data_IF_999431423971
#
_entry.id   IF_999431423971
#
_cell.length_a   1.000
_cell.length_b   1.000
_cell.length_c   1.000
_cell.angle_alpha   90.00
_cell.angle_beta   90.00
_cell.angle_gamma   90.00
#
_symmetry.space_group_name_H-M   'P 1'
#
loop_
_entity.id
_entity.type
_entity.pdbx_description
1 polymer ?
#
# COMPACT_ATOMS: atom_id res chain seq x y z
N UNK A 1 3.41 -34.45 11.29
CA UNK A 1 4.67 -32.92 10.98
C UNK A 1 4.26 -33.07 9.95
N UNK A 2 3.55 -31.57 9.42
CA UNK A 2 3.14 -31.28 8.25
C UNK A 2 4.51 -31.01 7.62
N UNK A 3 4.78 -31.31 6.53
CA UNK A 3 5.51 -30.90 5.58
C UNK A 3 6.05 -29.44 5.34
N UNK A 4 7.39 -28.65 5.82
CA UNK A 4 7.28 -27.37 5.98
C UNK A 4 7.83 -27.26 4.26
N UNK A 5 6.58 -26.86 3.59
CA UNK A 5 7.22 -26.44 1.56
C UNK A 5 8.23 -25.63 2.19
N UNK A 6 9.28 -25.73 1.50
CA UNK A 6 10.36 -24.86 1.35
C UNK A 6 10.11 -23.91 0.19
N UNK A 7 10.67 -22.73 0.87
CA UNK A 7 10.74 -21.62 -0.37
C UNK A 7 11.39 -21.59 -1.46
N UNK A 8 10.86 -21.76 -2.81
CA UNK A 8 11.93 -21.85 -4.07
C UNK A 8 12.95 -21.12 -4.01
N UNK A 9 13.82 -21.56 -4.52
CA UNK A 9 15.18 -20.33 -4.55
C UNK A 9 14.94 -18.74 -5.32
N UNK A 10 14.15 -18.72 -6.31
CA UNK A 10 14.06 -17.43 -6.38
C UNK A 10 13.07 -16.72 -5.75
N UNK A 11 12.22 -17.24 -4.24
CA UNK A 11 11.59 -16.60 -3.58
C UNK A 11 12.76 -16.66 -2.09
N UNK A 12 14.20 -16.62 -2.34
CA UNK A 12 14.91 -16.74 -1.52
C UNK A 12 15.70 -14.84 -1.64
N UNK A 13 15.17 -14.23 -0.57
CA UNK A 13 16.02 -13.20 -0.56
C UNK A 13 17.54 -12.99 0.51
N UNK A 14 18.67 -12.29 -0.11
CA UNK A 14 19.54 -12.11 0.65
C UNK A 14 19.41 -10.89 1.65
N UNK A 15 19.28 -11.11 2.81
CA UNK A 15 19.03 -10.41 4.04
C UNK A 15 20.61 -9.86 4.58
N UNK A 16 21.27 -8.86 3.56
CA UNK A 16 21.87 -8.00 3.75
C UNK A 16 21.77 -6.64 3.50
N UNK A 17 21.98 -6.33 5.27
CA UNK A 17 21.99 -4.85 5.38
C UNK A 17 22.81 -3.82 4.90
N UNK A 18 22.79 -3.62 3.99
CA UNK A 18 23.69 -2.55 3.33
C UNK A 18 23.71 -1.17 4.17
N UNK A 19 24.73 -0.33 4.13
CA UNK A 19 24.93 0.72 4.53
C UNK A 19 23.38 1.67 4.45
N UNK A 20 22.91 1.81 3.17
CA UNK A 20 21.66 2.68 2.66
C UNK A 20 20.17 2.33 3.34
N UNK A 21 20.50 1.19 3.63
CA UNK A 21 19.35 0.41 4.33
C UNK A 21 19.30 0.77 6.06
N UNK A 22 20.19 0.38 6.38
CA UNK A 22 20.72 1.07 8.30
C UNK A 22 20.48 2.58 7.91
N UNK A 23 21.10 3.69 7.14
CA UNK A 23 20.79 5.01 6.96
C UNK A 23 19.12 4.89 7.09
N UNK A 24 18.36 4.62 5.63
CA UNK A 24 16.99 5.10 6.20
C UNK A 24 16.02 4.57 6.99
N UNK A 25 16.71 3.09 7.92
CA UNK A 25 16.00 3.30 9.12
C UNK A 25 15.91 4.01 10.06
N UNK A 26 17.40 4.38 10.06
CA UNK A 26 17.33 5.57 11.82
C UNK A 26 16.88 6.84 10.61
N UNK A 27 16.36 7.43 9.82
CA UNK A 27 15.76 8.55 9.77
C UNK A 27 14.32 7.94 9.93
N UNK A 28 13.73 6.95 9.48
CA UNK A 28 12.40 6.57 9.70
C UNK A 28 12.19 6.27 10.77
N UNK A 29 12.69 6.01 12.41
CA UNK A 29 12.85 6.04 13.80
C UNK A 29 12.88 7.58 13.94
N UNK A 30 13.84 8.22 13.80
CA UNK A 30 14.31 9.80 14.03
C UNK A 30 13.27 10.87 14.06
N UNK A 31 12.16 10.23 12.77
CA UNK A 31 11.31 11.28 12.46
C UNK A 31 9.78 10.44 12.70
N UNK A 32 10.10 9.47 13.62
CA UNK A 32 8.66 8.95 14.14
C UNK A 32 7.55 8.16 13.30
N UNK A 33 8.59 8.01 11.46
CA UNK A 33 7.39 7.94 10.74
C UNK A 33 6.74 6.19 10.70
N UNK A 34 5.73 5.90 9.83
CA UNK A 34 5.29 4.48 9.99
C UNK A 34 5.40 3.75 8.42
N UNK A 35 6.44 2.73 8.59
CA UNK A 35 6.12 2.17 6.94
C UNK A 35 5.37 0.94 6.69
N UNK A 36 4.72 0.54 5.96
CA UNK A 36 4.41 -0.66 5.39
C UNK A 36 4.68 -1.78 5.05
N UNK A 37 6.45 -1.50 4.81
CA UNK A 37 7.71 -2.37 4.96
C UNK A 37 7.97 -3.31 6.38
N UNK A 38 7.83 -2.09 7.38
CA UNK A 38 7.94 -2.40 8.49
C UNK A 38 6.58 -3.20 9.07
N UNK A 39 5.22 -2.53 9.18
CA UNK A 39 4.25 -3.31 9.74
C UNK A 39 3.72 -4.72 8.87
N UNK A 40 3.74 -4.39 7.51
CA UNK A 40 3.51 -5.60 7.06
C UNK A 40 4.87 -6.81 6.66
N UNK A 41 5.74 -6.42 7.82
CA UNK A 41 6.70 -7.56 7.53
C UNK A 41 7.08 -7.85 6.37
N UNK A 42 7.51 -6.88 5.24
CA UNK A 42 7.89 -7.39 3.51
C UNK A 42 8.94 -7.82 4.12
N UNK A 43 8.95 -9.29 3.15
CA UNK A 43 10.54 -9.46 3.09
C UNK A 43 11.24 -8.17 2.09
N UNK A 44 10.78 -8.07 1.09
CA UNK A 44 11.63 -6.96 0.10
C UNK A 44 12.31 -5.90 0.46
N UNK A 45 11.29 -5.36 2.18
CA UNK A 45 12.09 -3.69 2.73
C UNK A 45 14.04 -3.82 2.71
N UNK A 46 15.18 -5.12 2.78
CA UNK A 46 16.31 -4.81 2.67
C UNK A 46 16.44 -4.54 1.32
N UNK A 47 15.76 -5.05 0.57
CA UNK A 47 16.41 -4.49 -1.21
C UNK A 47 15.76 -3.54 -1.58
N UNK A 48 14.29 -3.21 -1.22
CA UNK A 48 13.89 -1.67 -1.40
C UNK A 48 14.52 -0.64 -1.24
N UNK A 49 14.70 -0.59 0.30
CA UNK A 49 15.46 0.45 1.49
C UNK A 49 17.09 0.59 0.52
N UNK A 50 17.83 -0.61 0.29
CA UNK A 50 18.57 -0.11 -0.51
C UNK A 50 19.12 0.24 -1.79
N UNK A 51 17.88 -0.10 -2.48
CA UNK A 51 18.39 0.80 -4.01
C UNK A 51 17.21 1.98 -3.80
N UNK A 52 16.78 2.20 -2.69
CA UNK A 52 16.52 3.82 -2.59
C UNK A 52 14.81 3.99 -2.69
N UNK A 53 14.27 2.93 -2.49
CA UNK A 53 12.57 3.13 -2.81
C UNK A 53 11.93 2.43 -1.31
N UNK A 54 11.50 3.66 -0.98
CA UNK A 54 10.35 3.20 0.81
C UNK A 54 8.82 3.76 0.28
N UNK A 55 8.13 2.39 1.37
CA UNK A 55 6.45 3.32 1.29
C UNK A 55 6.72 3.45 2.11
N UNK A 56 6.07 4.90 2.31
CA UNK A 56 5.20 5.49 4.01
C UNK A 56 4.08 4.84 3.82
N UNK A 57 3.65 5.02 5.63
CA UNK A 57 2.24 4.80 5.90
C UNK A 57 1.47 5.76 6.86
N UNK A 58 1.06 6.61 6.12
CA UNK A 58 0.76 7.65 6.88
C UNK A 58 -0.61 7.60 7.49
N UNK A 59 -1.17 8.65 8.13
CA UNK A 59 -2.62 7.98 9.03
C UNK A 59 -2.10 7.53 10.16
N UNK A 60 -1.24 7.04 10.96
CA UNK A 60 -0.40 7.15 11.78
C UNK A 60 -0.19 5.06 11.91
N UNK A 61 -0.22 4.04 12.69
CA UNK A 61 0.09 2.85 12.37
C UNK A 61 -1.01 2.09 12.80
N UNK A 62 -2.00 2.66 13.26
CA UNK A 62 -3.42 1.72 13.83
C UNK A 62 -4.72 1.67 12.81
N UNK A 63 -5.19 0.82 11.84
CA UNK A 63 -5.78 1.11 11.51
C UNK A 63 -7.21 0.76 11.64
N UNK A 64 -8.42 1.31 11.13
CA UNK A 64 -9.77 0.80 11.88
C UNK A 64 -10.24 -0.19 11.10
N UNK A 65 -9.95 -0.72 10.01
CA UNK A 65 -10.25 -2.17 9.56
C UNK A 65 -9.49 -3.42 9.66
N UNK A 66 -9.72 -4.36 9.27
CA UNK A 66 -9.15 -6.08 10.03
C UNK A 66 -9.27 -6.88 8.51
N UNK A 67 -8.45 -5.84 7.95
CA UNK A 67 -8.38 -7.11 6.59
C UNK A 67 -7.44 -8.32 6.70
N UNK A 68 -8.18 -9.59 6.57
CA UNK A 68 -7.54 -11.23 6.82
C UNK A 68 -5.85 -11.43 6.37
N UNK A 69 -6.17 -10.59 5.52
CA UNK A 69 -4.48 -10.89 4.70
C UNK A 69 -3.03 -9.79 5.51
N UNK A 70 -3.40 -8.11 5.75
CA UNK A 70 -3.13 -7.29 6.44
C UNK A 70 -2.36 -7.80 7.85
N UNK A 71 -1.12 -7.13 7.96
CA UNK A 71 -0.32 -7.05 9.31
C UNK A 71 -0.26 -6.57 10.01
N UNK A 72 -1.30 -5.52 9.40
CA UNK A 72 -1.07 -3.30 9.76
C UNK A 72 -2.01 -3.69 11.72
N UNK A 73 -1.67 -3.05 12.67
CA UNK A 73 -2.36 -3.19 13.98
C UNK A 73 -3.93 -2.93 13.60
N UNK A 74 -5.26 -3.43 14.20
CA UNK A 74 -6.08 -3.01 14.25
C UNK A 74 -6.76 -2.26 15.23
N UNK A 75 -7.54 -1.26 15.22
CA UNK A 75 -8.14 -0.63 16.64
C UNK A 75 -9.02 0.54 16.54
N UNK A 76 -8.60 1.49 17.78
CA UNK A 76 -8.81 2.97 17.60
C UNK A 76 -7.92 3.49 17.27
N UNK A 77 -7.13 4.20 15.90
CA UNK A 77 -6.34 4.92 15.97
C UNK A 77 -6.56 6.26 16.74
N UNK A 78 -4.57 6.76 17.02
CA UNK A 78 -4.88 8.21 17.67
C UNK A 78 -5.33 8.80 16.69
N UNK A 79 -4.97 10.35 17.70
CA UNK A 79 -5.31 11.77 16.66
C UNK A 79 -4.58 11.63 15.41
N UNK A 80 -4.86 12.26 14.32
CA UNK A 80 -3.97 12.71 13.68
C UNK A 80 -2.50 13.32 13.83
N UNK A 81 -1.01 13.12 13.07
CA UNK A 81 -0.09 14.17 13.41
C UNK A 81 0.16 14.78 12.41
N UNK A 82 -0.30 16.48 12.63
CA UNK A 82 -0.48 17.07 11.75
C UNK A 82 1.04 17.68 10.81
N UNK A 83 1.68 17.15 11.26
CA UNK A 83 3.11 17.26 10.97
C UNK A 83 3.79 16.17 10.17
N UNK A 84 3.27 15.28 10.45
CA UNK A 84 3.43 13.92 9.55
C UNK A 84 3.67 14.36 7.98
N UNK A 85 2.75 15.03 7.23
CA UNK A 85 3.07 15.51 5.92
C UNK A 85 4.49 16.30 5.90
N UNK A 86 4.66 16.65 6.92
CA UNK A 86 5.91 17.71 6.78
C UNK A 86 7.47 16.32 6.72
N UNK A 87 7.46 15.79 7.76
CA UNK A 87 8.16 14.76 8.26
C UNK A 87 8.58 13.80 7.05
N UNK A 88 7.33 13.17 6.21
CA UNK A 88 7.33 12.52 5.29
C UNK A 88 8.20 13.28 4.31
N UNK A 89 7.67 14.46 3.89
CA UNK A 89 8.03 15.29 2.85
C UNK A 89 10.29 15.60 3.18
N UNK A 90 10.54 15.92 4.27
CA UNK A 90 12.40 16.03 4.66
C UNK A 90 12.86 14.48 4.71
N UNK A 91 11.89 13.79 5.05
CA UNK A 91 12.64 11.95 5.06
C UNK A 91 12.71 11.82 3.59
N UNK A 92 12.16 12.00 3.05
CA UNK A 92 12.06 11.63 1.13
C UNK A 92 13.47 12.18 0.59
N UNK A 93 14.06 13.47 1.26
CA UNK A 93 14.74 14.52 0.68
C UNK A 93 15.86 14.25 1.23
N UNK A 94 15.87 13.70 2.50
CA UNK A 94 17.14 13.39 3.51
C UNK A 94 17.38 11.90 2.46
N UNK A 95 17.19 10.73 2.49
CA UNK A 95 17.00 9.16 2.24
C UNK A 95 17.19 9.44 0.81
N UNK A 96 16.96 10.77 0.09
CA UNK A 96 17.99 10.55 -1.46
C UNK A 96 16.90 9.61 -2.53
N UNK A 97 15.35 9.31 -2.18
CA UNK A 97 15.05 8.53 -2.67
C UNK A 97 14.55 8.72 -4.24
N UNK A 98 15.03 7.48 -4.90
CA UNK A 98 14.79 7.36 -6.19
C UNK A 98 13.13 7.53 -6.89
N UNK A 99 12.50 6.88 -5.59
CA UNK A 99 11.19 6.82 -5.91
C UNK A 99 10.32 6.43 -4.53
N UNK A 100 9.76 7.31 -4.07
CA UNK A 100 8.68 7.47 -3.04
C UNK A 100 7.27 6.65 -3.09
N UNK A 101 6.51 5.89 -2.38
CA UNK A 101 5.38 5.53 -2.06
C UNK A 101 4.95 5.96 -0.89
N UNK A 102 3.61 6.24 -0.98
CA UNK A 102 2.98 6.72 0.04
C UNK A 102 1.60 6.05 0.02
N UNK A 103 1.08 5.17 1.48
CA UNK A 103 0.09 4.42 1.56
C UNK A 103 -0.44 5.39 2.60
N UNK A 104 -1.77 4.64 3.12
CA UNK A 104 -2.04 4.92 4.55
C UNK A 104 -2.33 3.52 5.33
N UNK A 105 -3.03 3.88 6.76
CA UNK A 105 -4.19 3.15 7.36
C UNK A 105 -5.63 3.29 6.78
N UNK A 106 -6.48 2.85 6.80
CA UNK A 106 -7.97 3.13 7.06
C UNK A 106 -8.70 3.95 8.12
N UNK A 107 -9.32 5.34 8.08
CA UNK A 107 -9.37 6.04 9.42
C UNK A 107 -10.77 6.47 9.01
N UNK A 108 -11.59 5.41 8.89
CA UNK A 108 -13.34 5.69 9.11
C UNK A 108 -14.01 6.35 9.97
N UNK A 109 -12.61 6.68 10.86
CA UNK A 109 -13.32 7.29 12.34
C UNK A 109 -13.04 8.80 12.37
N UNK A 110 -12.68 9.46 11.12
CA UNK A 110 -12.17 10.53 10.86
C UNK A 110 -14.33 10.86 9.50
N UNK A 111 -14.21 12.12 9.47
CA UNK A 111 -15.38 12.81 8.51
C UNK A 111 -15.23 12.79 7.21
N UNK A 112 -13.63 12.61 6.51
CA UNK A 112 -13.49 12.40 5.46
C UNK A 112 -12.39 11.32 4.91
N UNK A 113 -12.55 10.19 5.98
CA UNK A 113 -11.82 8.90 5.37
C UNK A 113 -9.87 9.19 5.71
N UNK A 114 -10.00 11.05 5.97
CA UNK A 114 -8.41 11.10 6.24
C UNK A 114 -8.11 11.39 4.81
N UNK A 115 -8.61 11.78 3.84
CA UNK A 115 -8.64 12.81 2.47
C UNK A 115 -7.75 13.59 2.50
N UNK A 116 -7.83 14.88 3.50
CA UNK A 116 -6.92 15.68 3.79
C UNK A 116 -6.08 15.87 4.38
N UNK A 117 -5.55 14.62 4.82
CA UNK A 117 -4.17 14.30 5.66
C UNK A 117 -3.62 13.53 4.30
N UNK A 118 -4.28 13.09 3.53
CA UNK A 118 -3.82 12.39 2.56
C UNK A 118 -3.24 13.67 1.32
N UNK A 119 -4.15 14.84 1.42
CA UNK A 119 -3.55 16.04 -0.17
C UNK A 119 -2.60 16.50 0.87
N UNK A 120 -2.59 17.08 2.29
CA UNK A 120 -1.48 17.40 2.75
C UNK A 120 -0.34 16.64 2.30
N UNK A 121 -0.11 15.75 2.27
CA UNK A 121 0.87 14.84 2.16
C UNK A 121 1.43 15.14 0.81
N UNK A 122 0.40 14.53 0.13
CA UNK A 122 1.26 15.11 -1.53
C UNK A 122 1.17 16.17 -2.11
N UNK A 123 0.55 17.12 -1.35
CA UNK A 123 0.40 18.74 -1.69
C UNK A 123 0.16 19.47 -0.25
N UNK A 124 0.92 20.05 0.14
CA UNK A 124 0.30 21.29 1.22
C UNK A 124 -0.68 21.66 0.58
N UNK A 125 -1.98 21.21 0.55
CA UNK A 125 -3.53 21.80 0.46
C UNK A 125 -4.23 21.34 -1.00
N UNK A 126 -5.58 20.13 -0.91
CA UNK A 126 -6.74 20.45 -1.22
C UNK A 126 -7.49 19.02 -1.43
N UNK A 127 -8.75 19.16 -1.25
CA UNK A 127 -10.12 18.25 -0.73
C UNK A 127 -10.50 17.14 -1.83
N UNK A 128 -10.47 15.59 -1.06
CA UNK A 128 -10.69 14.64 -1.39
C UNK A 128 -10.10 13.88 -2.97
N UNK A 129 -10.44 12.54 -3.15
CA UNK A 129 -10.33 11.80 -4.33
C UNK A 129 -9.63 12.99 -5.43
N UNK A 130 -10.55 13.61 -5.65
CA UNK A 130 -10.47 14.53 -6.88
C UNK A 130 -8.88 15.70 -6.35
N UNK A 131 -8.89 15.92 -4.96
CA UNK A 131 -7.56 16.75 -4.75
C UNK A 131 -6.37 15.45 -4.66
N UNK A 132 -6.33 14.58 -4.64
CA UNK A 132 -5.03 13.42 -4.90
C UNK A 132 -5.11 13.55 -6.66
N UNK A 133 -6.24 13.42 -6.99
CA UNK A 133 -6.09 13.72 -8.73
C UNK A 133 -5.83 14.91 -9.08
N UNK A 134 -6.13 16.22 -8.29
CA UNK A 134 -5.17 17.76 -8.54
C UNK A 134 -4.12 17.16 -8.44
N UNK A 135 -4.00 16.81 -7.22
CA UNK A 135 -2.22 16.86 -6.89
C UNK A 135 -1.47 16.28 -8.02
N UNK A 136 -1.90 15.56 -8.66
CA UNK A 136 -0.91 15.48 -9.83
C UNK A 136 0.03 14.46 -10.05
N UNK A 137 -0.11 13.46 -8.98
CA UNK A 137 1.31 12.31 -8.99
C UNK A 137 0.81 11.87 -10.42
N UNK A 138 2.21 11.08 -10.72
CA UNK A 138 2.50 10.39 -11.53
C UNK A 138 1.94 9.19 -11.87
N UNK A 139 1.40 8.51 -10.73
CA UNK A 139 0.86 6.83 -10.74
C UNK A 139 0.14 7.34 -9.56
N UNK A 140 -1.67 7.22 -9.44
CA UNK A 140 -2.57 6.50 -8.79
C UNK A 140 -3.13 5.24 -8.75
N UNK A 141 -2.74 4.38 -7.23
CA UNK A 141 -2.74 2.82 -7.17
C UNK A 141 -3.81 2.63 -6.13
N UNK A 142 -4.88 2.19 -6.78
CA UNK A 142 -6.15 1.45 -5.26
C UNK A 142 -6.02 0.08 -6.09
N UNK A 143 -5.60 -0.82 -5.04
CA UNK A 143 -5.33 -2.83 -5.28
C UNK A 143 -6.91 -2.71 -5.16
N UNK A 144 -7.14 -3.74 -5.76
CA UNK A 144 -8.02 -4.74 -5.88
C UNK A 144 -8.00 -5.78 -4.50
N UNK A 145 -6.97 -6.34 -4.66
CA UNK A 145 -6.31 -7.36 -3.49
C UNK A 145 -6.52 -8.53 -3.98
N UNK A 146 -7.32 -8.90 -4.50
CA UNK A 146 -8.05 -10.44 -4.87
C UNK A 146 -8.82 -10.39 -6.03
N UNK A 147 -9.44 -11.48 -6.17
CA UNK A 147 -10.96 -11.66 -7.27
C UNK A 147 -12.00 -11.44 -6.51
N UNK A 148 -12.96 -10.85 -7.31
CA UNK A 148 -14.31 -10.73 -6.93
C UNK A 148 -14.91 -11.38 -5.80
N UNK A 149 -14.81 -13.23 -5.65
CA UNK A 149 -15.38 -13.89 -5.18
C UNK A 149 -14.57 -14.03 -3.68
N UNK A 150 -13.62 -13.68 -3.63
CA UNK A 150 -12.84 -13.62 -2.16
C UNK A 150 -12.59 -12.49 -1.66
N UNK A 151 -12.85 -11.19 -2.49
CA UNK A 151 -13.23 -9.66 -1.86
C UNK A 151 -13.85 -9.95 -0.62
N UNK A 152 -15.04 -10.56 -0.30
CA UNK A 152 -16.08 -10.52 0.60
C UNK A 152 -15.39 -11.01 2.37
N UNK A 153 -14.41 -12.05 1.74
CA UNK A 153 -14.09 -13.05 2.18
C UNK A 153 -13.03 -12.55 3.16
N UNK A 154 -12.23 -11.44 2.90
CA UNK A 154 -10.93 -11.15 3.40
C UNK A 154 -10.67 -9.63 3.61
N UNK A 155 -11.72 -8.84 3.04
CA UNK A 155 -11.90 -7.40 3.09
C UNK A 155 -13.10 -6.69 3.89
N UNK A 156 -12.91 -6.25 4.61
CA UNK A 156 -13.92 -5.99 5.76
C UNK A 156 -14.87 -4.94 5.38
N UNK A 157 -14.31 -4.05 4.47
CA UNK A 157 -15.24 -2.66 4.41
C UNK A 157 -15.34 -2.92 2.47
N UNK A 158 -14.36 -3.21 1.90
CA UNK A 158 -14.13 -2.56 0.15
C UNK A 158 -14.68 -3.85 -0.46
N UNK A 159 -15.61 -2.90 -1.41
CA UNK A 159 -16.42 -3.68 -2.53
C UNK A 159 -15.73 -4.17 -3.87
N UNK A 160 -15.77 -4.89 -4.72
CA UNK A 160 -15.17 -5.19 -5.77
C UNK A 160 -15.51 -4.35 -7.06
N UNK A 161 -16.62 -4.00 -6.84
CA UNK A 161 -16.98 -3.19 -7.80
C UNK A 161 -17.00 -1.54 -7.69
N UNK A 162 -16.81 -1.28 -6.28
CA UNK A 162 -16.58 0.32 -5.55
C UNK A 162 -15.06 0.45 -6.09
N UNK A 163 -14.16 -0.59 -5.77
CA UNK A 163 -12.71 -0.23 -6.18
C UNK A 163 -12.94 0.06 -8.01
N UNK A 164 -13.57 -0.73 -8.73
CA UNK A 164 -13.16 -0.89 -10.38
C UNK A 164 -13.54 0.80 -10.68
N UNK A 165 -14.90 1.16 -9.73
CA UNK A 165 -15.28 2.97 -9.96
C UNK A 165 -13.98 3.51 -9.71
N UNK A 166 -13.14 3.25 -8.60
CA UNK A 166 -12.59 4.26 -8.13
C UNK A 166 -10.71 4.25 -8.95
N UNK A 167 -10.58 2.95 -10.07
CA UNK A 167 -9.63 2.75 -10.28
C UNK A 167 -10.05 3.85 -12.46
N UNK A 168 -11.30 3.21 -12.74
CA UNK A 168 -12.11 4.45 -13.74
C UNK A 168 -12.19 5.63 -13.11
N UNK A 169 -12.31 6.38 -12.20
CA UNK A 169 -11.73 7.84 -11.90
C UNK A 169 -10.76 8.14 -11.85
N UNK A 170 -9.77 7.41 -11.72
CA UNK A 170 -8.26 7.85 -11.55
C UNK A 170 -8.07 7.61 -13.34
N UNK A 171 -8.10 7.11 -13.68
CA UNK A 171 -7.69 6.81 -15.62
C UNK A 171 -8.66 7.94 -16.00
N UNK A 172 -10.12 8.28 -16.17
CA UNK A 172 -10.51 9.12 -16.77
C UNK A 172 -9.76 10.74 -16.39
N UNK A 173 -9.13 11.13 -15.37
CA UNK A 173 -8.64 12.25 -14.82
C UNK A 173 -7.06 11.85 -15.54
N UNK A 174 -7.02 11.12 -16.51
CA UNK A 174 -5.45 11.54 -17.50
C UNK A 174 -4.40 10.83 -16.78
N UNK A 175 -4.08 10.41 -14.88
CA UNK A 175 -3.25 10.32 -14.54
C UNK A 175 -3.26 8.55 -14.28
N UNK A 176 -1.72 8.09 -14.38
CA UNK A 176 -1.36 6.61 -14.65
C UNK A 176 -2.45 5.70 -13.84
N UNK A 177 -3.24 4.90 -13.57
CA UNK A 177 -4.19 4.40 -12.52
C UNK A 177 -3.36 2.36 -12.83
N UNK A 178 -3.42 2.95 -11.09
CA UNK A 178 -2.27 1.02 -11.18
C UNK A 178 -3.27 0.50 -10.23
N UNK A 179 -3.08 -0.74 -10.49
CA UNK A 179 -3.49 -1.80 -9.38
C UNK A 179 -2.61 -2.87 -8.61
N UNK A 180 -3.06 -3.34 -7.87
CA UNK A 180 -2.44 -4.85 -7.24
C UNK A 180 -3.00 -5.98 -6.42
N UNK A 181 -2.78 -7.05 -6.66
CA UNK A 181 -3.55 -8.17 -6.68
C UNK A 181 -2.10 -9.15 -5.68
N UNK A 182 -3.27 -10.11 -4.77
CA UNK A 182 -1.93 -11.08 -4.23
C UNK A 182 -2.85 -12.52 -4.95
N UNK A 183 -2.23 -13.69 -5.61
CA UNK A 183 -2.26 -14.63 -5.55
C UNK A 183 -1.77 -15.98 -4.25
N UNK A 184 -2.91 -16.64 -4.52
CA UNK A 184 -2.74 -17.68 -3.47
C UNK A 184 -3.60 -17.41 -2.23
N UNK A 185 -4.97 -16.73 -1.84
CA UNK A 185 -5.51 -17.28 -1.68
C UNK A 185 -6.94 -18.03 -1.56
N UNK A 186 -6.76 -18.69 -2.88
CA UNK A 186 -7.62 -19.48 -3.45
C UNK A 186 -8.65 -19.23 -4.31
N UNK A 187 -8.31 -18.48 -5.26
CA UNK A 187 -8.67 -17.93 -6.42
C UNK A 187 -7.90 -19.08 -7.61
N UNK A 188 -8.71 -19.28 -8.47
CA UNK A 188 -8.72 -19.63 -10.07
C UNK A 188 -7.87 -18.97 -10.73
N UNK A 189 -7.09 -19.38 -11.83
CA UNK A 189 -6.84 -18.74 -12.99
C UNK A 189 -7.17 -17.78 -13.50
N UNK A 190 -8.87 -18.51 -14.12
CA UNK A 190 -9.77 -17.66 -14.76
C UNK A 190 -10.42 -16.55 -13.89
N UNK A 191 -10.19 -17.01 -13.08
CA UNK A 191 -10.90 -15.81 -11.96
C UNK A 191 -10.00 -14.59 -11.93
N UNK A 192 -8.37 -14.80 -11.67
CA UNK A 192 -7.61 -14.23 -12.55
C UNK A 192 -7.75 -13.34 -13.02
N UNK A 193 -7.80 -13.91 -14.54
CA UNK A 193 -8.11 -13.85 -16.18
C UNK A 193 -9.21 -12.44 -16.00
N UNK A 194 -10.27 -12.81 -15.65
CA UNK A 194 -11.29 -12.07 -15.41
C UNK A 194 -11.53 -10.93 -14.76
N UNK A 195 -10.91 -10.70 -13.53
CA UNK A 195 -10.19 -9.47 -12.88
C UNK A 195 -9.28 -8.63 -13.64
N UNK A 196 -8.11 -9.04 -14.37
CA UNK A 196 -7.91 -8.54 -15.05
C UNK A 196 -8.44 -7.70 -16.35
N UNK A 197 -9.54 -8.25 -16.91
CA UNK A 197 -10.01 -7.93 -17.77
C UNK A 197 -11.18 -6.81 -17.67
N UNK A 198 -11.70 -6.75 -16.25
CA UNK A 198 -12.25 -5.63 -15.39
C UNK A 198 -11.35 -4.76 -15.08
N UNK A 199 -10.36 -4.64 -14.81
CA UNK A 199 -9.24 -3.97 -14.52
C UNK A 199 -8.90 -3.17 -15.66
N UNK A 200 -8.81 -3.88 -17.24
CA UNK A 200 -8.40 -3.51 -18.24
C UNK A 200 -9.61 -2.12 -19.00
N UNK A 201 -10.97 -2.72 -19.07
CA UNK A 201 -11.82 -2.09 -19.33
C UNK A 201 -12.23 -1.24 -18.28
N UNK A 202 -11.88 -0.98 -17.29
CA UNK A 202 -11.81 0.06 -15.86
C UNK A 202 -10.64 1.49 -16.36
N UNK A 203 -9.88 1.14 -17.32
CA UNK A 203 -8.65 1.64 -18.20
C UNK A 203 -7.13 1.50 -16.75
N UNK A 204 -7.46 0.68 -16.24
CA UNK A 204 -5.65 0.49 -15.30
C UNK A 204 -4.87 0.24 -16.12
N UNK A 205 -3.27 0.70 -16.45
CA UNK A 205 -2.48 0.96 -17.33
C UNK A 205 -1.39 -0.14 -16.75
N UNK A 206 -1.22 -0.44 -15.28
CA UNK A 206 -0.36 -1.32 -14.54
C UNK A 206 -0.61 -2.37 -13.78
N UNK A 207 -0.74 -3.33 -13.43
CA UNK A 207 -1.27 -4.15 -12.69
C UNK A 207 0.02 -4.72 -12.64
N UNK A 208 0.14 -5.35 -10.90
CA UNK A 208 1.14 -5.79 -10.04
C UNK A 208 0.24 -7.05 -9.45
N UNK A 209 0.89 -8.33 -10.14
CA UNK A 209 0.46 -9.64 -9.18
C UNK A 209 1.74 -9.73 -8.06
N UNK A 210 1.27 -9.92 -7.14
CA UNK A 210 2.18 -10.67 -5.95
C UNK A 210 1.73 -12.29 -5.27
N UNK A 211 2.85 -12.41 -4.92
CA UNK A 211 2.48 -14.07 -4.29
C UNK A 211 2.35 -13.36 -2.59
N UNK A 212 0.98 -13.98 -2.25
CA UNK A 212 0.14 -14.12 -0.89
C UNK A 212 1.33 -14.44 0.35
N UNK A 213 2.15 -14.05 1.11
CA UNK A 213 2.44 -14.56 2.12
C UNK A 213 2.16 -14.37 3.37
N UNK A 214 1.72 -15.39 3.84
CA UNK A 214 1.42 -15.04 5.68
C UNK A 214 2.37 -14.48 6.21
N UNK A 215 2.06 -13.13 6.86
CA UNK A 215 2.37 -12.70 7.83
C UNK A 215 2.54 -12.82 9.53
N UNK A 216 1.76 -13.45 9.23
CA UNK A 216 1.22 -14.24 10.85
C UNK A 216 0.94 -15.68 10.90
N UNK A 217 1.42 -16.89 11.83
CA UNK A 217 0.12 -17.88 12.24
C UNK A 217 -1.13 -17.53 12.47
N UNK A 218 -1.84 -16.34 12.38
CA UNK A 218 -3.35 -15.81 13.30
C UNK A 218 -4.27 -16.73 11.98
#
# INVERSE_FOLDING_TARGET
MKDRIRKPEWLKISIGANERYTETKRIVESHCLHTICSSGRCPNMGECWGKGTATFMIGGNICTRCCKFCNTQTGKPLPLDMEEPTHVAESITLMKLSHAVITSVDRDDLPDLGAAHWACTIRERKELVSQVIEAQPEIISHNMETVKRITPLVRSAARYETSLEVIRQIADSGITAKSGIMVGLGETPEEVEELMDDLHRAGCQILTIGQYLQPSHK
#
